data_IF_969891636643
#
_entry.id   IF_969891636643
#
_cell.length_a   1.000
_cell.length_b   1.000
_cell.length_c   1.000
_cell.angle_alpha   90.00
_cell.angle_beta   90.00
_cell.angle_gamma   90.00
#
_symmetry.space_group_name_H-M   'P 1'
#
loop_
_entity.id
_entity.type
_entity.pdbx_description
1 polymer ?
#
# COMPACT_ATOMS: atom_id res chain seq x y z
N UNK A 1 -13.11 -22.39 3.03
CA UNK A 1 -14.31 -21.37 1.92
C UNK A 1 -13.57 -20.62 0.96
N UNK A 2 -13.38 -20.94 0.32
CA UNK A 2 -12.57 -19.48 -0.70
C UNK A 2 -13.48 -18.26 -0.75
N UNK A 3 -12.99 -16.86 -0.47
CA UNK A 3 -13.67 -15.54 -0.82
C UNK A 3 -12.55 -15.58 -1.32
N UNK A 4 -11.74 -15.44 -2.76
CA UNK A 4 -11.75 -14.71 -3.98
C UNK A 4 -12.44 -13.97 -4.95
N UNK A 5 -13.32 -13.15 -4.66
CA UNK A 5 -13.90 -12.27 -5.12
C UNK A 5 -13.48 -11.54 -6.29
N UNK A 6 -13.28 -11.61 -7.59
CA UNK A 6 -12.48 -11.22 -8.65
C UNK A 6 -13.01 -9.92 -8.22
N UNK A 7 -11.98 -8.88 -7.87
CA UNK A 7 -12.41 -7.66 -8.62
C UNK A 7 -13.27 -7.59 -9.63
N UNK A 8 -14.58 -7.17 -9.52
CA UNK A 8 -15.35 -7.00 -10.58
C UNK A 8 -15.63 -5.65 -10.76
N UNK A 9 -15.51 -4.90 -11.74
CA UNK A 9 -15.82 -4.03 -12.42
C UNK A 9 -16.34 -3.33 -11.68
N UNK A 10 -16.05 -1.76 -10.61
CA UNK A 10 -17.20 -1.63 -9.76
C UNK A 10 -17.37 -0.10 -10.15
N UNK A 11 -16.90 0.03 -11.20
CA UNK A 11 -16.54 1.23 -11.94
C UNK A 11 -18.45 2.21 -12.49
N UNK A 12 -19.06 0.91 -12.42
CA UNK A 12 -20.75 1.16 -12.28
C UNK A 12 -21.00 1.75 -11.15
N UNK A 13 -20.77 1.12 -9.70
CA UNK A 13 -21.15 1.13 -8.28
C UNK A 13 -20.65 2.78 -7.90
N UNK A 14 -19.13 2.75 -7.99
CA UNK A 14 -19.22 4.15 -7.88
C UNK A 14 -19.44 5.41 -8.72
N UNK A 15 -19.65 5.19 -10.48
CA UNK A 15 -20.51 5.84 -10.91
C UNK A 15 -21.69 5.88 -10.28
N UNK A 16 -22.36 4.75 -9.91
CA UNK A 16 -23.89 5.33 -9.05
C UNK A 16 -24.11 6.06 -7.81
N UNK A 17 -22.57 5.71 -7.19
CA UNK A 17 -22.31 6.41 -6.00
C UNK A 17 -22.10 7.82 -5.92
N UNK A 18 -21.62 8.01 -6.92
CA UNK A 18 -20.92 9.76 -7.38
C UNK A 18 -21.96 10.50 -8.13
N UNK A 19 -23.48 9.52 -8.84
CA UNK A 19 -24.66 9.87 -9.28
C UNK A 19 -25.16 10.45 -8.45
N UNK A 20 -25.11 9.19 -7.23
CA UNK A 20 -26.48 9.59 -5.88
C UNK A 20 -25.76 10.74 -5.14
N UNK A 21 -24.37 11.16 -5.05
CA UNK A 21 -23.94 12.18 -4.07
C UNK A 21 -24.36 13.38 -4.80
N UNK A 22 -24.63 13.46 -6.55
CA UNK A 22 -24.47 14.82 -7.32
C UNK A 22 -25.96 15.27 -7.11
N UNK A 23 -26.92 13.87 -7.01
CA UNK A 23 -28.29 14.07 -6.98
C UNK A 23 -28.28 14.66 -5.62
N UNK A 24 -27.80 14.72 -4.68
CA UNK A 24 -28.06 15.41 -3.18
C UNK A 24 -26.97 16.58 -2.84
N UNK A 25 -26.03 17.15 -3.67
CA UNK A 25 -25.49 18.25 -3.67
C UNK A 25 -25.16 19.49 -4.52
N UNK A 26 -26.12 20.41 -4.82
CA UNK A 26 -26.57 21.18 -5.60
C UNK A 26 -25.61 21.91 -6.02
N UNK A 27 -24.72 21.27 -7.13
CA UNK A 27 -23.90 21.91 -7.95
C UNK A 27 -22.41 20.98 -8.53
N UNK A 28 -22.17 21.33 -9.31
CA UNK A 28 -20.59 20.57 -9.95
C UNK A 28 -19.59 21.11 -8.95
N UNK A 29 -19.41 22.23 -8.33
CA UNK A 29 -18.17 22.22 -7.36
C UNK A 29 -17.93 21.12 -6.13
N UNK A 30 -19.38 20.59 -5.81
CA UNK A 30 -19.11 19.66 -4.80
C UNK A 30 -18.34 18.19 -5.50
N UNK A 31 -18.86 17.55 -6.58
CA UNK A 31 -17.83 16.92 -6.92
C UNK A 31 -16.63 16.95 -6.69
N UNK A 32 -16.15 18.23 -7.16
CA UNK A 32 -14.61 18.00 -7.45
C UNK A 32 -13.74 18.15 -6.06
N UNK A 33 -14.05 18.88 -5.32
CA UNK A 33 -14.10 18.89 -3.55
C UNK A 33 -14.50 17.71 -3.41
N UNK A 34 -15.25 16.61 -3.36
CA UNK A 34 -14.93 15.25 -2.88
C UNK A 34 -14.28 14.90 -3.31
N UNK A 35 -14.53 14.26 -4.50
CA UNK A 35 -12.60 13.90 -6.08
C UNK A 35 -11.45 14.25 -5.09
N UNK A 36 -11.45 15.67 -4.77
CA UNK A 36 -10.31 16.06 -4.08
C UNK A 36 -9.53 15.60 -2.57
N UNK A 37 -10.94 15.55 -1.96
CA UNK A 37 -10.62 14.86 -0.47
C UNK A 37 -10.43 13.41 -0.73
N UNK A 38 -10.90 12.62 -1.50
CA UNK A 38 -10.91 11.49 -1.41
C UNK A 38 -9.06 11.22 -1.83
N UNK A 39 -8.84 11.98 -3.17
CA UNK A 39 -7.28 11.81 -2.97
C UNK A 39 -6.48 12.17 -1.95
N UNK A 40 -6.66 13.51 -1.29
CA UNK A 40 -6.22 13.67 -0.49
C UNK A 40 -5.74 12.85 0.93
N UNK A 41 -7.11 12.10 1.39
CA UNK A 41 -6.93 11.04 2.52
C UNK A 41 -6.12 9.88 1.93
N UNK A 42 -6.08 9.29 0.26
CA UNK A 42 -5.58 8.29 -0.07
C UNK A 42 -4.21 8.63 0.20
N UNK A 43 -3.56 9.70 -0.34
CA UNK A 43 -2.17 10.36 -0.19
C UNK A 43 -1.35 10.17 1.43
N UNK A 44 -2.42 10.98 2.56
CA UNK A 44 -2.25 10.84 3.58
C UNK A 44 -2.11 9.54 4.34
N UNK A 45 -2.98 8.18 3.74
CA UNK A 45 -3.02 7.10 3.90
C UNK A 45 -1.83 6.09 3.74
N UNK A 46 -1.54 6.25 1.88
CA UNK A 46 -0.06 6.05 2.11
C UNK A 46 1.23 6.66 2.42
N UNK A 47 1.20 7.88 2.85
CA UNK A 47 2.40 8.66 3.67
C UNK A 47 2.32 7.88 4.83
N UNK A 48 1.16 7.41 5.56
CA UNK A 48 1.59 6.53 6.80
C UNK A 48 1.74 4.66 6.67
N UNK A 49 1.70 4.69 5.15
CA UNK A 49 2.05 3.12 4.99
C UNK A 49 3.68 3.27 5.21
N UNK A 50 4.23 4.21 4.09
CA UNK A 50 5.47 4.12 3.93
C UNK A 50 6.10 4.77 5.27
N UNK A 51 6.04 5.58 6.28
CA UNK A 51 6.14 6.02 7.32
C UNK A 51 6.50 3.99 7.89
N UNK A 52 5.26 3.58 8.36
CA UNK A 52 5.57 1.95 8.72
C UNK A 52 6.36 1.07 8.39
N UNK A 53 6.46 1.07 7.06
CA UNK A 53 7.61 0.73 6.32
C UNK A 53 9.09 0.80 6.55
N UNK A 54 9.30 2.19 6.70
CA UNK A 54 10.40 2.76 7.17
C UNK A 54 10.93 2.50 8.57
N UNK A 55 9.57 2.65 9.60
CA UNK A 55 10.07 2.03 10.95
C UNK A 55 10.62 0.48 10.64
N UNK A 56 9.95 -0.42 10.19
CA UNK A 56 10.24 -2.03 9.71
C UNK A 56 11.49 -1.92 9.08
N UNK A 57 11.84 -1.48 7.99
CA UNK A 57 13.63 -1.48 7.33
C UNK A 57 14.30 -1.03 8.08
N UNK A 58 13.96 -0.18 8.86
CA UNK A 58 14.82 0.31 10.09
C UNK A 58 15.27 -0.69 11.36
N UNK A 59 14.08 -0.92 11.78
CA UNK A 59 14.02 -2.46 12.47
C UNK A 59 15.20 -3.55 12.20
N UNK A 60 14.82 -4.22 10.61
CA UNK A 60 15.45 -5.09 10.35
C UNK A 60 16.89 -4.72 9.54
N UNK A 61 17.35 -3.42 9.49
CA UNK A 61 18.64 -2.97 9.56
C UNK A 61 19.45 -3.32 10.39
N UNK A 62 18.71 -3.33 11.88
CA UNK A 62 19.56 -3.15 13.17
C UNK A 62 19.50 -4.13 13.70
N UNK A 63 18.97 -5.44 12.88
CA UNK A 63 18.67 -6.56 13.80
C UNK A 63 19.99 -7.41 12.53
N UNK A 64 20.46 -7.01 11.45
CA UNK A 64 21.60 -7.17 11.00
C UNK A 64 22.92 -7.25 11.64
N UNK A 65 23.02 -6.12 12.22
CA UNK A 65 23.83 -5.78 13.06
C UNK A 65 24.31 -6.23 14.51
N UNK A 66 22.97 -7.27 14.89
CA UNK A 66 22.90 -7.70 16.16
C UNK A 66 23.02 -9.49 15.95
N UNK A 67 22.80 -10.25 14.70
CA UNK A 67 23.22 -11.21 14.20
C UNK A 67 24.68 -11.63 14.29
N UNK A 68 25.11 -12.10 15.76
CA UNK A 68 26.72 -12.52 15.64
C UNK A 68 26.85 -13.70 14.50
N UNK A 69 28.68 -13.63 13.88
CA UNK A 69 28.82 -14.51 12.65
C UNK A 69 29.24 -15.72 13.09
N UNK A 70 29.38 -16.12 14.90
CA UNK A 70 29.46 -17.26 15.69
C UNK A 70 28.20 -18.48 15.66
N UNK A 71 27.08 -17.75 15.32
CA UNK A 71 25.60 -18.19 16.38
C UNK A 71 25.62 -19.55 14.85
N UNK A 72 24.92 -20.32 15.37
CA UNK A 72 24.22 -21.35 14.46
C UNK A 72 23.38 -21.03 13.39
N UNK A 73 23.56 -20.89 12.03
CA UNK A 73 22.36 -20.77 11.01
C UNK A 73 22.47 -19.08 11.22
N UNK A 74 23.66 -18.37 10.89
CA UNK A 74 23.65 -17.00 11.33
C UNK A 74 23.31 -16.63 9.64
N UNK A 75 24.22 -17.44 9.12
CA UNK A 75 24.04 -16.91 7.13
C UNK A 75 22.12 -17.15 7.10
N UNK A 76 21.58 -18.08 7.70
CA UNK A 76 20.28 -18.38 6.60
C UNK A 76 19.52 -17.03 7.57
N UNK A 77 19.63 -16.86 9.00
CA UNK A 77 18.77 -15.96 9.25
C UNK A 77 18.97 -14.36 8.15
N UNK A 78 20.28 -14.21 7.76
CA UNK A 78 20.81 -13.18 7.35
C UNK A 78 20.18 -12.79 5.97
N UNK A 79 20.58 -13.84 5.20
CA UNK A 79 19.45 -14.07 3.98
C UNK A 79 18.22 -13.94 4.20
N UNK A 80 17.35 -14.46 5.70
CA UNK A 80 16.03 -14.18 5.37
C UNK A 80 15.48 -12.66 6.00
N UNK A 81 16.54 -12.10 6.44
CA UNK A 81 16.47 -10.65 6.48
C UNK A 81 16.32 -9.33 5.38
N UNK A 82 17.80 -10.22 4.81
CA UNK A 82 17.64 -9.71 3.38
C UNK A 82 16.45 -9.44 2.64
N UNK A 83 15.56 -11.03 2.64
CA UNK A 83 14.50 -11.15 2.02
C UNK A 83 13.65 -10.65 2.36
N UNK A 84 13.20 -10.69 3.44
CA UNK A 84 12.42 -9.22 4.09
C UNK A 84 12.24 -7.95 3.36
N UNK A 85 13.60 -7.32 3.80
CA UNK A 85 13.96 -6.11 3.40
C UNK A 85 13.64 -5.58 2.00
N UNK A 86 14.01 -6.93 0.89
CA UNK A 86 13.46 -6.81 -0.15
C UNK A 86 12.22 -6.28 -0.54
N UNK A 87 10.92 -7.13 0.40
CA UNK A 87 9.84 -7.42 0.17
C UNK A 87 8.82 -6.04 0.00
N UNK A 88 9.51 -5.26 1.47
CA UNK A 88 8.99 -4.19 2.10
C UNK A 88 9.57 -2.86 1.26
N UNK A 89 10.35 -3.03 0.52
CA UNK A 89 11.56 -2.17 0.09
C UNK A 89 10.52 -2.01 -1.46
N UNK A 90 10.08 -3.42 -2.25
CA UNK A 90 9.52 -3.27 -3.34
C UNK A 90 7.75 -2.81 -2.63
N UNK A 91 7.54 -2.66 -1.81
CA UNK A 91 6.01 -2.64 -1.18
C UNK A 91 6.03 -1.21 -1.19
N UNK A 92 7.26 -0.12 -0.46
CA UNK A 92 7.23 1.04 -0.16
C UNK A 92 7.33 1.57 -1.80
N UNK A 93 7.90 0.61 -2.85
CA UNK A 93 8.55 1.27 -4.37
C UNK A 93 6.95 1.40 -4.88
N UNK A 94 6.15 0.37 -4.52
CA UNK A 94 5.15 0.61 -4.99
C UNK A 94 3.48 1.61 -4.39
N UNK A 95 3.85 1.98 -3.40
CA UNK A 95 3.30 2.87 -2.78
C UNK A 95 3.70 4.41 -2.81
N UNK A 96 5.15 4.64 -3.37
CA UNK A 96 5.80 5.56 -3.60
C UNK A 96 4.91 6.14 -5.44
N UNK A 97 4.50 5.02 -5.83
CA UNK A 97 4.14 5.34 -7.47
C UNK A 97 2.87 5.77 -7.47
N UNK A 98 1.71 5.56 -6.02
CA UNK A 98 1.00 6.00 -5.30
C UNK A 98 0.48 7.69 -4.91
N UNK A 99 1.71 7.97 -4.40
CA UNK A 99 1.94 9.65 -4.28
C UNK A 99 2.29 10.10 -5.61
N UNK A 100 1.59 10.23 -6.38
CA UNK A 100 1.33 11.55 -7.08
C UNK A 100 1.21 12.60 -6.70
N UNK A 101 2.83 13.39 -6.44
CA UNK A 101 2.94 14.94 -5.96
C UNK A 101 2.36 15.71 -7.08
N UNK A 102 2.43 15.41 -7.80
CA UNK A 102 2.35 16.61 -9.09
C UNK A 102 0.67 16.58 -9.51
N UNK A 103 -0.27 16.14 -9.20
CA UNK A 103 -0.87 15.95 -10.02
C UNK A 103 -1.31 15.25 -11.08
N UNK A 104 -2.40 14.92 -11.70
CA UNK A 104 -2.85 13.91 -12.78
C UNK A 104 -2.08 14.34 -13.63
N UNK A 105 -1.93 13.11 -14.41
CA UNK A 105 -0.30 12.99 -15.56
C UNK A 105 -1.60 13.37 -17.01
N UNK A 106 -2.83 13.26 -16.92
CA UNK A 106 -3.70 13.04 -18.12
C UNK A 106 -4.45 14.42 -17.98
N UNK A 107 -3.82 15.98 -17.39
CA UNK A 107 -4.70 17.15 -17.68
C UNK A 107 -4.54 17.80 -19.10
N UNK A 108 -3.76 17.15 -19.92
CA UNK A 108 -3.66 17.60 -21.54
C UNK A 108 -4.85 17.58 -22.39
N UNK A 109 -5.96 18.38 -22.67
CA UNK A 109 -6.68 17.96 -24.11
C UNK A 109 -8.03 17.76 -23.42
N UNK A 110 -8.14 17.62 -22.07
CA UNK A 110 -9.78 17.51 -21.76
C UNK A 110 -10.92 18.40 -22.27
N UNK A 111 -11.95 18.15 -23.10
CA UNK A 111 -12.50 19.46 -23.94
C UNK A 111 -14.20 19.62 -22.58
N UNK A 112 -14.09 18.88 -22.62
CA UNK A 112 -15.59 18.89 -21.53
C UNK A 112 -15.39 18.65 -20.09
N UNK A 113 -16.55 19.14 -19.26
CA UNK A 113 -16.25 18.97 -17.28
C UNK A 113 -16.50 17.19 -17.30
N UNK A 114 -17.39 16.48 -18.35
CA UNK A 114 -17.51 15.20 -17.96
C UNK A 114 -16.61 14.35 -18.31
N UNK A 115 -15.71 14.61 -19.15
CA UNK A 115 -14.18 14.01 -19.32
C UNK A 115 -13.29 14.04 -18.53
N UNK A 116 -13.44 15.67 -17.80
CA UNK A 116 -12.23 15.74 -16.70
C UNK A 116 -12.62 14.84 -15.64
N UNK A 117 -14.19 14.69 -14.95
CA UNK A 117 -14.64 13.80 -14.00
C UNK A 117 -14.46 12.37 -14.62
N UNK A 118 -14.77 11.69 -15.21
CA UNK A 118 -14.64 10.51 -15.82
C UNK A 118 -13.05 10.34 -15.65
N UNK A 119 -11.69 11.14 -16.03
CA UNK A 119 -10.70 10.84 -15.64
C UNK A 119 -9.82 11.03 -14.43
N UNK A 120 -10.42 12.16 -13.54
CA UNK A 120 -10.27 12.25 -12.20
C UNK A 120 -10.89 10.50 -11.15
N UNK A 121 -12.00 10.03 -11.78
CA UNK A 121 -12.50 9.15 -10.99
C UNK A 121 -11.38 7.61 -11.89
N UNK A 122 -11.15 7.93 -12.82
CA UNK A 122 -9.97 6.62 -12.96
C UNK A 122 -8.79 7.02 -12.41
N UNK A 123 -8.13 7.59 -12.44
CA UNK A 123 -6.73 8.02 -11.73
C UNK A 123 -7.07 7.92 -10.35
N UNK A 124 -8.31 8.20 -9.54
CA UNK A 124 -8.64 7.30 -8.18
C UNK A 124 -8.70 6.22 -7.89
N UNK A 125 -9.25 4.67 -8.73
CA UNK A 125 -9.42 3.94 -8.73
C UNK A 125 -7.86 3.65 -9.01
N UNK A 126 -7.23 3.44 -9.95
CA UNK A 126 -5.85 3.37 -10.10
C UNK A 126 -4.92 3.39 -9.12
N UNK A 127 -5.31 4.80 -8.13
CA UNK A 127 -4.19 4.87 -7.47
C UNK A 127 -4.64 3.60 -6.26
N UNK A 128 -5.99 3.76 -5.86
CA UNK A 128 -6.64 2.83 -4.94
C UNK A 128 -6.42 1.66 -4.87
N UNK A 129 -6.17 0.95 -6.26
CA UNK A 129 -5.87 -0.44 -6.52
C UNK A 129 -4.78 -0.27 -5.82
N UNK A 130 -3.58 0.37 -6.61
CA UNK A 130 -2.04 0.41 -6.04
C UNK A 130 -1.33 0.69 -4.58
N UNK A 131 -2.55 1.37 -3.80
CA UNK A 131 -2.57 1.41 -2.47
C UNK A 131 -2.86 0.19 -1.74
N UNK A 132 -4.19 -0.64 -2.52
CA UNK A 132 -4.61 -2.16 -1.50
C UNK A 132 -3.41 -2.96 -1.96
N UNK A 133 -3.37 -2.83 -3.18
CA UNK A 133 -1.90 -4.11 -3.36
C UNK A 133 -0.71 -3.67 -2.55
N UNK A 134 0.15 -2.77 -2.08
CA UNK A 134 1.02 -2.01 -1.13
C UNK A 134 0.81 -2.76 0.16
N UNK A 135 -0.81 -1.93 0.89
CA UNK A 135 -1.07 -2.73 1.89
C UNK A 135 -1.03 -4.12 1.96
N UNK A 136 -1.62 -5.06 0.88
CA UNK A 136 -1.90 -6.52 1.02
C UNK A 136 -0.33 -6.81 1.04
N UNK A 137 0.92 -6.75 0.47
CA UNK A 137 1.89 -6.76 0.11
C UNK A 137 2.63 -7.01 1.79
N UNK A 138 2.46 -5.53 2.64
CA UNK A 138 3.17 -5.05 3.75
C UNK A 138 2.09 -5.93 4.73
N UNK A 139 1.15 -5.73 4.68
CA UNK A 139 0.14 -7.41 5.87
C UNK A 139 0.97 -8.38 5.84
N UNK A 140 0.48 -9.01 4.53
CA UNK A 140 1.52 -10.15 4.16
C UNK A 140 2.75 -10.62 4.59
N UNK A 141 3.62 -9.94 4.34
CA UNK A 141 5.31 -10.00 4.49
C UNK A 141 5.62 -9.51 5.96
N UNK A 142 4.58 -9.04 6.88
CA UNK A 142 4.70 -8.25 8.33
C UNK A 142 3.60 -9.50 9.00
N UNK A 143 3.22 -10.47 8.44
CA UNK A 143 2.39 -11.29 9.09
C UNK A 143 3.72 -13.00 8.86
N UNK A 144 4.18 -12.81 7.98
CA UNK A 144 5.27 -14.00 7.63
C UNK A 144 6.65 -13.44 8.29
N UNK A 145 6.95 -12.13 8.44
CA UNK A 145 7.83 -11.69 9.78
C UNK A 145 7.48 -11.85 11.15
N UNK A 146 6.50 -12.06 11.39
CA UNK A 146 6.16 -12.41 12.62
C UNK A 146 5.94 -13.85 13.45
N UNK A 147 5.56 -15.00 12.39
CA UNK A 147 5.99 -16.24 12.51
C UNK A 147 7.37 -16.72 12.09
N UNK A 148 7.86 -16.00 11.34
CA UNK A 148 9.69 -15.95 11.42
C UNK A 148 10.41 -15.91 12.48
N UNK A 149 9.93 -14.70 13.31
CA UNK A 149 10.27 -14.33 14.40
C UNK A 149 10.15 -14.90 15.85
N UNK A 150 8.74 -15.46 15.63
CA UNK A 150 8.18 -16.75 16.90
C UNK A 150 9.40 -17.96 16.35
N UNK A 151 9.40 -18.63 15.24
CA UNK A 151 10.08 -19.53 14.98
C UNK A 151 11.34 -19.10 15.34
N UNK A 152 12.17 -18.05 15.31
CA UNK A 152 13.72 -17.91 15.47
C UNK A 152 13.64 -18.32 16.63
N UNK A 153 12.92 -17.55 17.69
CA UNK A 153 12.43 -17.44 19.32
C UNK A 153 12.84 -18.76 19.80
N UNK A 154 11.99 -19.92 19.42
CA UNK A 154 11.66 -20.67 19.66
C UNK A 154 13.05 -21.66 19.57
N UNK A 155 13.21 -21.83 18.17
CA UNK A 155 14.96 -22.47 17.63
C UNK A 155 15.94 -22.24 18.93
N UNK A 156 15.85 -20.17 18.75
CA UNK A 156 17.05 -20.13 20.01
C UNK A 156 17.06 -20.80 21.33
N UNK A 157 16.11 -20.24 21.96
CA UNK A 157 15.97 -21.30 23.19
C UNK A 157 15.86 -22.63 23.30
N UNK A 158 15.80 -23.77 21.99
CA UNK A 158 15.86 -24.84 22.18
C UNK A 158 17.56 -25.26 22.12
N UNK A 159 18.67 -24.40 21.72
CA UNK A 159 19.91 -24.52 22.03
C UNK A 159 20.54 -24.20 22.73
N UNK A 160 19.79 -23.43 23.98
CA UNK A 160 20.21 -22.63 25.11
C UNK A 160 19.95 -23.27 26.67
N UNK A 161 19.21 -24.86 25.86
CA UNK A 161 19.28 -25.47 26.92
C UNK A 161 19.90 -26.52 26.79
#
# INVERSE_FOLDING_TARGET
>A
MNIHAPFRDDREHERTFHKMRIAVSGGALSISDSILHDMATLDSKSAALLQFISVVLAALTFSLGLVDGGAPYAHVIRVAIFSFMGVFGFAAWVDLRCLKVLGPARTLGVSSSDEFENLMLTEISERRERYFLSLRITESAFILLAVFTVLWLLVARAHSL
#
